data_IF_112118047215
#
_entry.id   IF_112118047215
#
_cell.length_a   1.000
_cell.length_b   1.000
_cell.length_c   1.000
_cell.angle_alpha   90.00
_cell.angle_beta   90.00
_cell.angle_gamma   90.00
#
_symmetry.space_group_name_H-M   'P 1'
#
loop_
_entity.id
_entity.type
_entity.pdbx_description
1 polymer ?
#
# COMPACT_ATOMS: atom_id res chain seq x y z
N UNK A 1 9.01 2.77 45.15
CA UNK A 1 8.59 2.41 46.39
C UNK A 1 9.51 3.68 47.69
N UNK A 2 8.64 3.50 48.67
CA UNK A 2 9.53 4.41 49.58
C UNK A 2 10.32 5.33 49.20
N UNK A 3 9.59 6.21 48.06
CA UNK A 3 10.27 7.46 47.36
C UNK A 3 11.43 7.23 46.46
N UNK A 4 11.99 5.85 46.13
CA UNK A 4 12.79 5.93 45.24
C UNK A 4 12.22 4.76 43.66
N UNK A 5 12.82 5.17 42.67
CA UNK A 5 12.04 4.89 41.70
C UNK A 5 13.03 3.90 41.05
N UNK A 6 12.22 2.78 40.77
CA UNK A 6 13.04 1.35 40.29
C UNK A 6 12.75 1.27 38.73
N UNK A 7 13.52 0.89 37.82
CA UNK A 7 13.22 0.10 36.48
C UNK A 7 13.05 -1.17 36.69
N UNK A 8 11.57 -1.32 36.30
CA UNK A 8 10.90 -2.84 36.19
C UNK A 8 11.15 -3.02 34.93
N UNK A 9 10.61 -2.71 33.83
CA UNK A 9 10.69 -3.00 32.45
C UNK A 9 11.15 -2.28 31.45
N UNK A 10 11.93 -2.57 30.36
CA UNK A 10 12.35 -1.64 29.03
C UNK A 10 11.89 -2.25 28.09
N UNK A 11 11.37 -1.48 27.16
CA UNK A 11 10.42 -2.18 25.68
C UNK A 11 11.06 -1.20 25.09
N UNK A 12 12.00 -1.65 23.72
CA UNK A 12 11.84 -0.96 22.10
C UNK A 12 10.62 -0.47 22.05
N UNK A 13 10.42 0.68 21.92
CA UNK A 13 9.43 2.03 20.90
C UNK A 13 9.38 1.16 19.88
N UNK A 14 8.24 1.13 19.51
CA UNK A 14 7.49 0.58 17.99
C UNK A 14 7.52 2.21 17.53
N UNK A 15 8.24 2.18 16.09
CA UNK A 15 8.67 3.23 15.31
C UNK A 15 8.00 3.11 14.21
N UNK A 16 7.61 4.34 13.71
CA UNK A 16 7.17 4.30 11.97
C UNK A 16 8.28 4.48 11.18
N UNK A 17 8.41 4.19 10.17
CA UNK A 17 9.44 4.21 9.16
C UNK A 17 9.95 5.94 9.30
N UNK A 18 9.06 6.82 8.93
CA UNK A 18 9.20 8.47 9.35
C UNK A 18 9.86 9.06 10.50
N UNK A 19 9.69 8.33 11.40
CA UNK A 19 9.76 8.55 13.30
C UNK A 19 10.87 7.76 13.13
N UNK A 20 11.50 7.13 12.53
CA UNK A 20 12.69 5.96 12.94
C UNK A 20 13.90 7.40 11.46
N UNK A 21 13.57 7.33 10.70
CA UNK A 21 14.48 8.64 9.80
C UNK A 21 14.50 9.59 10.76
N UNK A 22 13.41 10.38 11.10
CA UNK A 22 13.39 11.78 11.79
C UNK A 22 14.32 11.55 12.83
N UNK A 23 14.44 10.82 13.93
CA UNK A 23 14.80 10.24 15.23
C UNK A 23 16.34 10.10 15.17
N UNK A 24 16.85 9.55 13.91
CA UNK A 24 18.34 9.28 13.62
C UNK A 24 18.48 10.57 13.21
N UNK A 25 18.23 11.01 12.52
CA UNK A 25 18.79 12.31 12.04
C UNK A 25 18.87 13.29 13.31
N UNK A 26 17.98 13.90 14.11
CA UNK A 26 17.78 15.08 15.26
C UNK A 26 18.83 14.35 16.17
N UNK A 27 18.89 13.15 16.36
CA UNK A 27 20.34 12.59 17.31
C UNK A 27 21.69 13.08 16.45
N UNK A 28 21.58 13.02 15.53
CA UNK A 28 23.18 13.56 14.50
C UNK A 28 23.10 15.29 14.94
N UNK A 29 22.15 15.67 15.07
CA UNK A 29 22.17 17.03 15.01
C UNK A 29 22.10 17.77 16.36
N UNK A 30 21.90 16.82 17.49
CA UNK A 30 22.47 17.04 18.85
C UNK A 30 23.40 15.94 19.34
N UNK A 31 24.21 15.95 18.01
CA UNK A 31 25.70 15.28 18.80
C UNK A 31 25.69 14.50 19.60
N UNK A 32 24.96 13.41 19.50
CA UNK A 32 24.52 12.37 20.36
C UNK A 32 25.02 11.09 20.06
N UNK A 33 25.04 11.01 18.71
CA UNK A 33 25.41 9.77 17.87
C UNK A 33 26.01 10.23 16.45
N UNK A 34 26.93 9.53 15.64
CA UNK A 34 27.19 9.95 14.59
C UNK A 34 26.60 9.87 12.94
N UNK A 35 27.06 9.87 12.19
CA UNK A 35 25.88 10.16 10.68
C UNK A 35 26.10 8.61 10.71
N UNK A 36 27.23 7.89 10.34
CA UNK A 36 27.27 6.75 10.21
C UNK A 36 26.39 5.79 11.26
N UNK A 37 26.56 6.06 12.48
CA UNK A 37 25.90 5.53 13.54
C UNK A 37 24.08 5.69 12.98
N UNK A 38 23.80 6.51 12.59
CA UNK A 38 22.43 7.01 12.61
C UNK A 38 22.00 5.60 11.07
N UNK A 39 23.16 6.36 9.86
CA UNK A 39 22.56 5.40 8.75
C UNK A 39 22.46 3.77 9.18
N UNK A 40 23.50 3.14 10.03
CA UNK A 40 22.85 2.11 10.91
C UNK A 40 22.31 1.55 11.12
N UNK A 41 21.11 2.36 12.29
CA UNK A 41 20.30 2.79 13.12
C UNK A 41 18.50 2.03 12.01
N UNK A 42 18.58 2.88 10.81
CA UNK A 42 17.43 3.08 10.31
C UNK A 42 17.76 1.87 9.10
N UNK A 43 16.48 0.65 9.40
CA UNK A 43 16.37 -0.50 8.04
C UNK A 43 16.11 -0.15 7.18
N UNK A 44 16.77 -0.70 6.07
CA UNK A 44 16.18 -0.47 4.20
C UNK A 44 15.05 -0.73 4.48
N UNK A 45 14.18 -1.48 4.69
CA UNK A 45 12.66 -2.11 4.03
C UNK A 45 11.98 -0.90 4.73
N UNK A 46 12.74 -0.27 5.55
CA UNK A 46 11.88 1.38 6.54
C UNK A 46 11.72 2.38 5.11
N UNK A 47 13.20 2.35 4.56
CA UNK A 47 13.08 3.38 3.50
C UNK A 47 12.58 3.19 2.23
N UNK A 48 12.11 1.97 1.76
CA UNK A 48 11.44 1.62 1.04
C UNK A 48 10.05 2.04 0.95
N UNK A 49 9.70 1.89 2.31
CA UNK A 49 7.94 2.22 2.52
C UNK A 49 7.93 3.69 2.21
N UNK A 50 9.13 4.42 2.79
CA UNK A 50 9.20 5.61 2.59
C UNK A 50 9.20 6.31 0.79
N UNK A 51 9.47 5.09 -0.08
CA UNK A 51 10.20 5.84 -1.28
C UNK A 51 8.73 5.90 -2.41
N UNK A 52 7.37 4.66 -1.94
CA UNK A 52 6.32 5.10 -3.13
C UNK A 52 5.29 5.76 -2.32
N UNK A 53 4.39 6.18 -2.91
CA UNK A 53 3.29 7.27 -2.78
C UNK A 53 2.08 6.58 -1.85
N UNK A 54 2.14 8.10 -0.62
CA UNK A 54 1.39 8.34 0.37
C UNK A 54 0.28 8.52 0.11
N UNK A 55 -0.59 8.31 0.60
CA UNK A 55 -1.96 9.55 1.03
C UNK A 55 -1.87 10.95 1.73
N UNK A 56 -2.19 11.35 1.18
CA UNK A 56 -2.21 13.11 2.62
C UNK A 56 -2.62 12.50 3.80
N UNK A 57 -2.15 12.70 4.78
CA UNK A 57 -2.36 12.60 6.52
C UNK A 57 -3.56 13.02 6.75
N UNK A 58 -4.49 14.10 6.27
CA UNK A 58 -5.23 14.63 6.52
C UNK A 58 -6.59 13.89 5.76
N UNK A 59 -6.53 13.75 4.10
CA UNK A 59 -7.86 13.49 3.52
C UNK A 59 -7.65 11.82 4.75
N UNK A 60 -6.63 10.51 4.32
CA UNK A 60 -6.48 9.58 5.32
C UNK A 60 -7.45 9.54 6.63
N UNK A 61 -7.19 10.50 7.37
CA UNK A 61 -8.26 10.73 8.53
C UNK A 61 -9.89 10.86 8.52
N UNK A 62 -9.79 11.80 7.15
CA UNK A 62 -10.56 12.22 6.91
C UNK A 62 -11.95 10.94 6.47
N UNK A 63 -11.48 9.93 5.37
CA UNK A 63 -11.63 8.83 4.85
C UNK A 63 -12.42 7.84 5.77
N UNK A 64 -13.25 7.19 5.66
CA UNK A 64 -13.90 5.84 5.86
C UNK A 64 -13.62 4.45 4.86
N UNK A 65 -12.74 3.61 5.88
CA UNK A 65 -12.44 2.61 5.01
C UNK A 65 -13.97 1.68 4.80
N UNK A 66 -13.85 1.21 3.47
CA UNK A 66 -14.97 0.88 2.92
C UNK A 66 -14.61 -0.67 2.58
N UNK A 67 -13.87 -1.27 2.33
CA UNK A 67 -13.40 -3.01 2.73
C UNK A 67 -11.86 -2.95 3.23
N UNK A 68 -11.39 -4.17 3.19
CA UNK A 68 -9.81 -4.66 3.90
C UNK A 68 -9.53 -5.86 3.25
N UNK A 69 -8.39 -5.48 2.84
CA UNK A 69 -7.51 -6.55 2.04
C UNK A 69 -5.78 -6.77 2.33
N UNK A 70 -5.07 -7.42 2.28
CA UNK A 70 -3.86 -7.98 2.20
C UNK A 70 -3.05 -6.31 1.96
N UNK A 71 -2.48 -5.62 2.33
CA UNK A 71 -1.13 -4.83 1.86
C UNK A 71 0.02 -5.92 0.72
N UNK A 72 -0.57 -5.84 -0.13
CA UNK A 72 0.70 -6.77 -0.85
C UNK A 72 1.64 -6.64 -1.10
N UNK A 73 1.56 -5.52 -1.76
CA UNK A 73 2.47 -4.23 -2.29
C UNK A 73 2.40 -2.77 -1.82
N UNK A 74 3.71 -2.09 -1.57
CA UNK A 74 3.39 -1.24 -0.67
C UNK A 74 2.56 0.59 -1.28
N UNK A 75 2.53 1.31 -0.84
CA UNK A 75 1.68 2.32 -1.79
C UNK A 75 0.03 2.90 -1.93
N UNK A 76 0.04 3.78 -2.55
CA UNK A 76 -0.95 4.34 -2.52
C UNK A 76 -2.09 4.56 -3.51
N UNK A 77 -2.48 4.44 -4.20
CA UNK A 77 -3.27 4.42 -5.51
C UNK A 77 -4.86 5.29 -5.40
N UNK A 78 -4.91 5.98 -6.30
CA UNK A 78 -6.34 6.85 -7.06
C UNK A 78 -6.37 6.69 -8.57
N UNK A 79 -7.62 5.99 -8.73
CA UNK A 79 -7.81 5.95 -10.20
C UNK A 79 -9.44 5.83 -10.37
N UNK A 80 -9.47 5.90 -11.33
CA UNK A 80 -10.95 5.19 -12.23
C UNK A 80 -11.19 3.31 -12.61
N UNK A 81 -11.76 3.10 -11.69
CA UNK A 81 -12.22 1.65 -11.48
C UNK A 81 -12.33 0.84 -12.89
N UNK A 82 -11.07 -0.18 -13.30
CA UNK A 82 -11.35 -0.80 -14.73
C UNK A 82 -11.04 -1.81 -14.37
N UNK A 83 -12.01 -3.07 -15.19
CA UNK A 83 -11.94 -4.63 -14.88
C UNK A 83 -11.08 -5.49 -15.82
N UNK A 84 -10.92 -5.02 -16.49
CA UNK A 84 -10.28 -5.55 -17.86
C UNK A 84 -8.61 -5.45 -17.92
N UNK A 85 -7.73 -6.24 -18.50
CA UNK A 85 -6.14 -5.45 -18.62
C UNK A 85 -6.46 -4.89 -19.52
N UNK A 86 -7.19 -4.70 -20.81
CA UNK A 86 -7.10 -3.98 -22.14
C UNK A 86 -7.93 -2.89 -21.53
N UNK A 87 -8.46 -2.52 -20.62
CA UNK A 87 -9.24 -1.25 -20.42
C UNK A 87 -8.24 -0.28 -19.57
N UNK A 88 -7.54 -1.41 -18.55
CA UNK A 88 -6.59 -0.82 -18.27
C UNK A 88 -5.70 -0.06 -18.98
N UNK A 89 -5.30 -0.30 -19.69
CA UNK A 89 -3.86 -0.47 -20.98
C UNK A 89 -4.53 1.20 -21.84
N UNK A 90 -5.89 1.11 -22.02
CA UNK A 90 -6.71 1.76 -23.22
C UNK A 90 -6.25 2.75 -22.21
N UNK A 91 -7.37 2.98 -20.98
CA UNK A 91 -7.64 4.44 -20.55
C UNK A 91 -6.58 5.00 -19.78
N UNK A 92 -5.55 4.12 -19.46
CA UNK A 92 -3.78 4.54 -19.67
C UNK A 92 -3.39 5.69 -20.13
N UNK A 93 -3.23 5.00 -21.33
CA UNK A 93 -2.93 5.66 -22.76
C UNK A 93 -3.49 6.97 -23.38
N UNK A 94 -5.31 7.12 -22.50
CA UNK A 94 -5.58 8.60 -22.48
C UNK A 94 -5.32 9.47 -21.86
N UNK A 95 -4.28 8.88 -20.62
CA UNK A 95 -3.98 9.93 -19.56
C UNK A 95 -4.52 9.78 -18.46
N UNK A 96 -5.80 8.65 -18.68
CA UNK A 96 -6.17 8.53 -17.01
C UNK A 96 -5.64 7.18 -16.17
N UNK A 97 -6.18 8.24 -14.26
CA UNK A 97 -5.28 7.47 -13.77
C UNK A 97 -6.28 5.73 -13.31
N UNK A 98 -6.18 4.54 -13.60
CA UNK A 98 -7.04 3.64 -13.09
C UNK A 98 -6.39 3.49 -12.26
N UNK A 99 -7.19 2.23 -11.76
CA UNK A 99 -7.36 1.03 -10.25
C UNK A 99 -8.11 -0.42 -11.37
N UNK A 100 -7.13 -0.93 -11.23
CA UNK A 100 -7.26 -2.23 -12.28
C UNK A 100 -7.72 -3.67 -10.94
N UNK A 101 -9.32 -3.58 -11.20
CA UNK A 101 -10.12 -4.59 -10.35
C UNK A 101 -10.21 -5.81 -10.77
N UNK A 102 -10.08 -6.92 -9.99
CA UNK A 102 -9.78 -8.62 -10.68
C UNK A 102 -10.21 -9.20 -9.72
N UNK A 103 -11.24 -10.52 -9.90
CA UNK A 103 -10.99 -11.64 -9.12
C UNK A 103 -9.99 -12.19 -8.58
N UNK A 104 -8.94 -12.28 -9.64
CA UNK A 104 -7.34 -12.81 -9.28
C UNK A 104 -6.83 -12.27 -10.39
N UNK A 105 -5.32 -12.26 -10.46
CA UNK A 105 -4.83 -11.59 -12.12
C UNK A 105 -4.00 -13.09 -12.52
N UNK A 106 -3.87 -12.96 -13.72
CA UNK A 106 -3.25 -13.94 -14.73
C UNK A 106 -1.79 -13.64 -15.31
N UNK A 107 -1.03 -14.06 -15.92
CA UNK A 107 -0.12 -13.74 -16.49
C UNK A 107 -0.83 -12.80 -18.45
N UNK A 108 -1.41 -12.65 -18.23
CA UNK A 108 -2.39 -12.12 -19.50
C UNK A 108 -2.56 -10.73 -19.02
N UNK A 109 -2.93 -10.69 -17.72
CA UNK A 109 -3.23 -9.19 -17.37
C UNK A 109 -1.86 -8.16 -16.95
N UNK A 110 -0.68 -8.98 -16.97
CA UNK A 110 0.53 -8.00 -16.84
C UNK A 110 0.94 -6.57 -17.28
N UNK A 111 0.10 -6.62 -18.75
CA UNK A 111 0.19 -4.81 -19.28
C UNK A 111 -0.84 -4.24 -18.57
N UNK A 112 -2.06 -4.55 -18.51
CA UNK A 112 -3.19 -4.25 -17.61
C UNK A 112 -2.68 -3.41 -16.24
N UNK A 113 -1.91 -4.32 -15.74
CA UNK A 113 -1.04 -4.24 -14.16
C UNK A 113 -0.19 -3.30 -14.27
N UNK A 114 0.75 -3.28 -15.50
CA UNK A 114 2.01 -2.06 -14.98
C UNK A 114 1.12 -0.17 -15.74
N UNK A 115 0.07 -0.56 -16.47
CA UNK A 115 -0.25 0.23 -16.87
C UNK A 115 -1.60 1.04 -15.42
N UNK A 116 -1.70 0.03 -14.75
CA UNK A 116 -2.59 0.38 -13.27
C UNK A 116 -1.72 1.31 -12.60
N UNK A 117 -2.29 2.41 -11.88
CA UNK A 117 -1.76 3.06 -10.47
C UNK A 117 -1.91 2.17 -9.29
N UNK A 118 -3.02 1.31 -9.24
CA UNK A 118 -3.06 0.14 -8.22
C UNK A 118 -3.78 -0.75 -8.69
N UNK A 119 -3.60 -2.21 -8.52
CA UNK A 119 -4.28 -3.59 -8.04
C UNK A 119 -5.14 -3.93 -7.59
N UNK A 120 -6.07 -3.99 -7.06
CA UNK A 120 -6.92 -4.01 -5.90
C UNK A 120 -7.73 -6.09 -6.51
N UNK A 121 -7.47 -7.29 -5.52
CA UNK A 121 -7.71 -8.42 -6.07
C UNK A 121 -9.00 -8.83 -4.62
N UNK A 122 -9.73 -9.63 -5.59
CA UNK A 122 -10.69 -10.31 -4.54
C UNK A 122 -10.01 -11.69 -3.67
N UNK A 123 -9.19 -12.04 -4.44
CA UNK A 123 -8.52 -13.48 -3.91
C UNK A 123 -7.36 -13.41 -3.97
N UNK A 124 -6.47 -14.19 -3.62
CA UNK A 124 -5.33 -13.73 -3.28
C UNK A 124 -4.28 -13.67 -2.05
N UNK A 125 -2.82 -14.06 -1.85
CA UNK A 125 -2.16 -14.06 -0.64
C UNK A 125 -1.23 -13.15 -0.93
N UNK A 126 -0.18 -13.35 -0.07
CA UNK A 126 1.18 -12.86 -0.49
C UNK A 126 1.79 -13.13 -1.31
N UNK A 127 1.85 -14.60 -1.74
CA UNK A 127 2.73 -15.16 -2.75
C UNK A 127 1.47 -15.52 -3.99
N UNK A 128 0.11 -14.22 -4.26
CA UNK A 128 -0.53 -14.88 -5.33
C UNK A 128 0.36 -14.10 -6.30
N UNK A 129 -0.09 -13.97 -7.78
CA UNK A 129 0.66 -13.42 -9.20
C UNK A 129 0.71 -12.10 -8.97
N UNK A 130 -0.78 -11.04 -8.57
CA UNK A 130 -0.72 -10.18 -8.51
C UNK A 130 -0.39 -9.92 -7.52
N UNK A 131 0.29 -10.07 -6.07
CA UNK A 131 1.20 -9.93 -5.31
C UNK A 131 2.66 -10.19 -5.34
N UNK A 132 2.93 -10.28 -6.48
CA UNK A 132 4.24 -11.01 -6.79
C UNK A 132 4.66 -9.71 -7.48
N UNK A 133 4.08 -9.83 -8.92
CA UNK A 133 4.17 -9.03 -10.15
C UNK A 133 4.02 -7.72 -9.46
N UNK A 134 3.26 -6.75 -9.15
CA UNK A 134 3.05 -5.86 -8.45
C UNK A 134 4.01 -5.30 -7.65
N UNK A 135 4.48 -6.33 -6.69
CA UNK A 135 6.33 -6.01 -5.83
C UNK A 135 6.90 -5.76 -7.03
N UNK A 136 7.43 -6.34 -8.02
CA UNK A 136 8.59 -6.15 -8.54
C UNK A 136 8.17 -5.12 -9.56
N UNK A 137 7.22 -4.95 -10.28
CA UNK A 137 6.76 -3.53 -10.71
C UNK A 137 6.59 -2.14 -9.94
N UNK A 138 6.82 -2.41 -8.71
CA UNK A 138 6.47 -1.02 -7.52
C UNK A 138 5.09 -0.74 -7.39
N UNK A 139 4.18 -1.17 -7.90
CA UNK A 139 2.48 -0.96 -8.13
C UNK A 139 2.17 -1.09 -6.58
N UNK A 140 1.16 -0.25 -5.83
CA UNK A 140 0.59 -0.06 -5.11
C UNK A 140 -0.59 -1.90 -5.21
N UNK A 141 -0.86 -2.76 -4.35
CA UNK A 141 -1.78 -4.04 -4.63
C UNK A 141 -2.22 -3.99 -3.31
N UNK A 142 -3.45 -4.43 -3.08
CA UNK A 142 -4.44 -4.63 -1.99
C UNK A 142 -4.98 -5.85 -2.97
N UNK A 143 -4.65 -7.18 -2.16
CA UNK A 143 -4.73 -8.33 -2.68
C UNK A 143 -5.65 -9.07 -1.35
N UNK A 144 -7.09 -10.51 -1.78
CA UNK A 144 -7.35 -10.92 -1.10
C UNK A 144 -8.57 -10.25 -0.15
N UNK A 145 -9.36 -9.54 -1.20
CA UNK A 145 -10.46 -8.37 -0.21
C UNK A 145 -11.50 -9.03 -0.63
N UNK A 146 -11.66 -10.61 -0.32
CA UNK A 146 -12.64 -11.30 0.24
C UNK A 146 -14.27 -10.52 0.40
N UNK A 147 -14.74 -9.63 0.78
CA UNK A 147 -16.21 -8.73 0.77
C UNK A 147 -16.12 -8.28 -0.54
N UNK A 148 -15.47 -8.28 -1.46
CA UNK A 148 -16.12 -7.36 -2.95
C UNK A 148 -16.55 -9.03 -3.58
N UNK A 149 -17.59 -8.57 -4.63
CA UNK A 149 -17.90 -9.28 -5.16
C UNK A 149 -17.90 -8.90 -6.61
N UNK A 150 -17.34 -9.21 -7.70
CA UNK A 150 -16.73 -8.75 -9.16
C UNK A 150 -18.04 -9.05 -9.88
N UNK A 151 -18.66 -8.39 -10.57
CA UNK A 151 -19.63 -8.81 -11.77
C UNK A 151 -18.74 -7.55 -13.56
N UNK A 152 -18.17 -8.62 -14.02
CA UNK A 152 -17.54 -8.63 -15.02
C UNK A 152 -18.77 -7.67 -16.39
N UNK A 153 -19.60 -8.57 -16.47
CA UNK A 153 -20.81 -8.28 -17.69
C UNK A 153 -21.25 -6.79 -17.52
N UNK A 154 -21.72 -6.52 -15.94
CA UNK A 154 -21.88 -5.35 -15.52
C UNK A 154 -20.89 -4.24 -15.41
N UNK A 155 -19.41 -4.78 -15.20
CA UNK A 155 -18.43 -3.75 -15.12
C UNK A 155 -18.59 -3.29 -14.00
N UNK A 156 -19.01 -4.07 -12.63
CA UNK A 156 -19.14 -3.40 -11.51
C UNK A 156 -18.85 -4.57 -10.75
N UNK A 157 -17.97 -3.90 -9.03
CA UNK A 157 -18.27 -4.44 -7.78
C UNK A 157 -18.90 -4.17 -6.92
N UNK A 158 -19.60 -5.03 -5.92
CA UNK A 158 -20.32 -4.75 -4.51
C UNK A 158 -19.22 -5.09 -3.56
N UNK A 159 -19.35 -3.59 -2.81
CA UNK A 159 -18.59 -3.97 -1.19
C UNK A 159 -19.78 -3.42 0.06
N UNK A 160 -20.38 -4.04 0.84
CA UNK A 160 -20.73 -3.71 1.89
C UNK A 160 -22.41 -3.44 1.65
N UNK A 161 -23.45 -3.71 0.06
CA UNK A 161 -24.22 -3.65 -0.41
C UNK A 161 -24.90 -2.38 -1.35
N UNK A 162 -22.97 -1.73 -1.72
CA UNK A 162 -23.05 -0.37 -2.92
C UNK A 162 -22.27 -1.06 -3.46
N UNK A 163 -22.81 -0.75 -5.19
CA UNK A 163 -22.40 -0.94 -6.38
C UNK A 163 -21.30 0.34 -6.27
N UNK A 164 -20.11 0.05 -6.99
CA UNK A 164 -19.06 0.40 -7.81
C UNK A 164 -19.08 0.07 -8.80
N UNK A 165 -19.27 0.87 -10.30
CA UNK A 165 -19.12 0.79 -11.59
C UNK A 165 -17.58 1.47 -12.34
N UNK A 166 -17.74 0.92 -13.47
CA UNK A 166 -16.58 1.26 -14.13
C UNK A 166 -16.51 2.59 -14.44
N UNK A 167 -15.24 3.13 -13.87
CA UNK A 167 -14.84 4.84 -13.76
C UNK A 167 -15.20 5.65 -12.99
#
# INVERSE_FOLDING_TARGET
>A
EHGKLYMLQTRNGKRTAAAALKIAVDLVDEGKITEKDAVLRVEPKQLDSLLHPQFDAKALKAATPIGKGLAASPGAACGRIVFTAEDAKEWANKGEKVILVRLETSPEDIEGMSAAQGILTVRGGMTSHAAVVARGMGTCCVSGCGEITVDYEAKQFTLGGKAYHEG
#
